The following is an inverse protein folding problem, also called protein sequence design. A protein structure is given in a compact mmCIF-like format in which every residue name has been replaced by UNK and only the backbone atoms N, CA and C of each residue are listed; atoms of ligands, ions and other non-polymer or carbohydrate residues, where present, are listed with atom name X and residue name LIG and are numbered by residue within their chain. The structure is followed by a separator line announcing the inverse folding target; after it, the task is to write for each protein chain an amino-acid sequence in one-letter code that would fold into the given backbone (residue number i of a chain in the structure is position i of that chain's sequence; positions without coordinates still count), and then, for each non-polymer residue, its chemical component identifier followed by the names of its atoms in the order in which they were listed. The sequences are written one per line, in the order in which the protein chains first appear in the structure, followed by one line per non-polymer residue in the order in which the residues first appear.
data_IF_988066922852
#
_entry.id   IF_988066922852
#
_cell.length_a   1.000
_cell.length_b   1.000
_cell.length_c   1.000
_cell.angle_alpha   90.00
_cell.angle_beta   90.00
_cell.angle_gamma   90.00
#
_symmetry.space_group_name_H-M   'P 1'
#
loop_
_entity.id
_entity.type
_entity.pdbx_description
1 polymer ?
#
# COMPACT_ATOMS: atom_id res chain seq x y z
N UNK A 1 23.35 7.54 15.26
CA UNK A 1 22.06 7.60 15.06
C UNK A 1 21.35 8.62 14.65
N UNK A 2 20.52 8.91 13.85
CA UNK A 2 19.97 9.42 12.95
C UNK A 2 18.81 10.22 14.40
N UNK A 3 18.91 11.81 14.30
CA UNK A 3 18.15 12.93 14.90
C UNK A 3 16.43 12.48 14.53
N UNK A 4 16.18 11.61 15.14
CA UNK A 4 14.37 11.03 14.69
C UNK A 4 13.28 12.72 15.13
N UNK A 5 14.25 13.67 16.23
CA UNK A 5 13.20 15.26 16.37
C UNK A 5 13.25 16.11 15.44
N UNK A 6 13.76 16.14 14.45
CA UNK A 6 13.18 17.03 13.39
C UNK A 6 12.04 16.96 12.43
N UNK A 7 11.30 17.47 12.52
CA UNK A 7 9.81 17.85 11.25
C UNK A 7 10.64 17.89 10.11
N UNK A 8 10.08 17.66 9.18
CA UNK A 8 10.31 17.78 7.53
C UNK A 8 9.86 19.04 7.02
N UNK A 9 10.46 19.91 6.58
CA UNK A 9 10.76 21.50 6.18
C UNK A 9 9.98 21.55 4.85
N UNK A 10 10.12 20.78 3.90
CA UNK A 10 9.84 20.80 2.54
C UNK A 10 11.23 20.79 1.97
N UNK A 11 12.44 21.10 2.53
CA UNK A 11 14.04 21.46 1.53
C UNK A 11 14.59 20.50 1.58
N UNK A 12 14.08 19.21 2.11
CA UNK A 12 14.96 17.95 2.04
C UNK A 12 15.30 17.51 0.62
N UNK A 13 16.55 17.28 0.51
CA UNK A 13 17.10 17.59 -1.12
C UNK A 13 15.92 16.14 -1.85
N UNK A 14 15.80 14.81 -0.81
CA UNK A 14 14.82 14.05 -1.46
C UNK A 14 13.45 14.36 -1.76
N UNK A 15 13.29 15.46 -1.61
CA UNK A 15 12.10 15.97 -2.06
C UNK A 15 12.22 16.60 -3.63
N UNK A 16 13.47 16.72 -4.31
CA UNK A 16 14.56 16.78 -5.49
C UNK A 16 13.18 18.33 -5.50
N UNK A 17 12.87 18.49 -6.74
CA UNK A 17 11.96 19.65 -7.60
C UNK A 17 10.71 19.82 -6.80
N UNK A 18 10.20 19.04 -5.90
CA UNK A 18 8.65 18.73 -5.59
C UNK A 18 8.21 19.83 -4.60
N UNK A 19 7.53 20.49 -4.91
CA UNK A 19 7.26 21.88 -4.02
C UNK A 19 5.96 21.31 -3.39
N UNK A 20 6.21 20.80 -1.83
CA UNK A 20 4.93 20.21 -1.07
C UNK A 20 4.45 21.08 -0.40
N UNK A 21 2.94 21.96 0.22
CA UNK A 21 2.21 22.12 0.83
C UNK A 21 2.64 22.44 2.12
N UNK A 22 2.55 23.48 2.82
CA UNK A 22 3.00 23.81 4.30
C UNK A 22 1.72 22.85 5.00
N UNK A 23 0.09 22.91 4.43
CA UNK A 23 -0.59 21.90 5.04
C UNK A 23 -0.04 20.35 4.65
N UNK A 24 0.15 19.92 3.65
CA UNK A 24 0.55 18.46 3.19
C UNK A 24 2.05 18.26 4.33
N UNK A 25 2.65 19.22 4.42
CA UNK A 25 4.27 19.08 5.73
C UNK A 25 3.59 19.36 7.04
N UNK A 26 2.78 19.81 6.96
CA UNK A 26 1.91 19.42 8.77
C UNK A 26 1.32 18.02 8.54
N UNK A 27 0.52 17.32 7.69
CA UNK A 27 0.46 16.50 8.48
C UNK A 27 1.28 15.02 8.04
N UNK A 28 2.19 15.46 7.20
CA UNK A 28 3.23 14.27 7.20
C UNK A 28 4.00 14.42 8.29
N UNK A 29 4.22 15.68 9.24
CA UNK A 29 5.03 15.70 10.70
C UNK A 29 3.72 15.11 11.84
N UNK A 30 2.44 15.27 11.59
CA UNK A 30 1.61 14.25 12.28
C UNK A 30 1.92 13.03 12.48
N UNK A 31 2.72 12.52 11.54
CA UNK A 31 3.08 10.72 11.27
C UNK A 31 4.32 10.86 11.41
N UNK A 32 4.66 10.38 12.78
CA UNK A 32 6.10 9.74 13.17
C UNK A 32 6.57 8.41 12.31
N UNK A 33 5.73 7.70 11.90
CA UNK A 33 6.29 6.38 11.01
C UNK A 33 6.24 7.40 9.61
N UNK A 34 5.83 7.93 9.28
CA UNK A 34 5.75 8.65 7.57
C UNK A 34 7.21 9.66 7.54
N UNK A 35 7.21 10.36 8.88
CA UNK A 35 8.50 11.25 8.85
C UNK A 35 9.87 9.77 8.88
N UNK A 36 9.63 9.15 9.26
CA UNK A 36 11.09 8.83 9.71
C UNK A 36 11.28 7.85 8.79
N UNK A 37 10.35 7.35 7.73
CA UNK A 37 10.38 6.38 6.89
C UNK A 37 10.72 7.41 5.28
N UNK A 38 10.61 8.84 5.41
CA UNK A 38 10.81 9.86 4.36
C UNK A 38 12.54 10.08 4.90
N UNK A 39 12.84 9.98 6.16
CA UNK A 39 14.35 10.08 6.71
C UNK A 39 15.21 8.73 5.65
N UNK A 40 14.53 7.99 6.26
CA UNK A 40 15.22 6.35 5.62
C UNK A 40 15.28 6.86 3.97
N UNK A 41 14.61 7.04 3.39
CA UNK A 41 14.51 7.61 1.98
C UNK A 41 15.13 8.32 1.50
N UNK A 42 15.39 9.65 2.27
CA UNK A 42 16.20 10.59 2.33
C UNK A 42 17.80 10.37 2.78
N UNK A 43 17.85 9.23 3.06
CA UNK A 43 19.36 8.54 3.35
C UNK A 43 19.58 7.82 2.34
N UNK A 44 18.55 7.08 1.64
CA UNK A 44 19.29 6.30 0.35
C UNK A 44 19.51 7.29 -1.33
N UNK A 45 18.80 8.06 -0.76
CA UNK A 45 19.17 9.47 -1.62
C UNK A 45 20.30 9.87 -1.77
N UNK A 46 20.66 10.46 -0.46
CA UNK A 46 22.33 10.32 -0.53
C UNK A 46 23.27 9.34 -0.78
N UNK A 47 23.00 8.30 -0.54
CA UNK A 47 23.46 7.14 -0.77
C UNK A 47 23.62 6.92 -2.57
N UNK A 48 22.86 7.80 -3.27
CA UNK A 48 22.63 7.70 -4.79
C UNK A 48 21.99 5.89 -4.94
N UNK A 49 21.49 5.35 -4.06
CA UNK A 49 20.90 3.85 -3.86
C UNK A 49 19.53 4.00 -4.86
N UNK A 50 18.52 5.64 -4.46
CA UNK A 50 17.70 5.51 -4.99
C UNK A 50 17.57 7.53 -5.69
N UNK A 51 16.92 7.85 -6.55
CA UNK A 51 16.27 9.10 -6.78
C UNK A 51 15.86 10.34 -5.76
N UNK A 52 15.78 11.09 -5.68
CA UNK A 52 14.86 11.88 -5.23
C UNK A 52 13.44 12.06 -5.99
N UNK A 53 12.49 12.02 -5.46
CA UNK A 53 11.07 12.29 -5.62
C UNK A 53 10.73 13.43 -6.87
N UNK A 54 10.04 12.77 -8.11
CA UNK A 54 10.35 13.93 -9.00
C UNK A 54 8.88 13.66 -9.43
N UNK A 55 8.92 14.77 -10.33
CA UNK A 55 7.50 15.17 -11.01
C UNK A 55 7.27 14.33 -12.33
N UNK A 56 6.22 13.40 -12.57
CA UNK A 56 5.74 12.55 -13.72
C UNK A 56 5.44 13.18 -14.41
N UNK A 57 5.25 12.59 -15.74
CA UNK A 57 3.89 12.33 -16.66
C UNK A 57 2.64 12.00 -16.47
N UNK A 58 2.63 10.84 -15.67
CA UNK A 58 1.18 10.58 -15.15
C UNK A 58 0.27 11.29 -14.32
N UNK A 59 -0.98 10.90 -14.09
CA UNK A 59 -1.77 11.36 -13.28
C UNK A 59 -1.60 10.67 -11.88
N UNK A 60 -0.69 9.84 -11.67
CA UNK A 60 -0.43 9.21 -10.36
C UNK A 60 0.53 9.36 -9.66
N UNK A 61 0.12 9.31 -7.83
CA UNK A 61 1.96 9.34 -7.72
C UNK A 61 1.97 7.43 -7.64
N UNK A 62 3.31 7.40 -7.72
CA UNK A 62 3.83 5.59 -7.85
C UNK A 62 5.09 5.16 -7.41
N UNK A 63 5.87 4.26 -6.86
CA UNK A 63 6.91 4.02 -6.82
C UNK A 63 7.54 3.40 -7.76
N UNK A 64 8.34 3.64 -8.43
CA UNK A 64 9.43 2.92 -9.37
C UNK A 64 10.45 2.45 -9.38
N UNK A 65 10.92 1.56 -10.00
CA UNK A 65 12.57 1.42 -9.88
C UNK A 65 13.52 2.05 -9.61
N UNK A 66 13.09 3.62 -10.02
CA UNK A 66 13.90 4.43 -9.37
C UNK A 66 14.21 5.67 -8.39
N UNK A 67 12.68 5.09 -7.93
CA UNK A 67 11.96 6.22 -6.73
C UNK A 67 10.87 6.49 -7.16
N UNK A 68 10.27 7.52 -6.27
CA UNK A 68 8.78 7.94 -6.14
C UNK A 68 8.56 8.92 -7.54
N UNK A 69 7.77 8.88 -7.69
CA UNK A 69 7.45 9.73 -8.67
C UNK A 69 5.94 10.25 -8.95
N UNK A 70 6.12 11.77 -8.43
CA UNK A 70 4.51 12.38 -8.33
C UNK A 70 3.89 12.68 -9.78
N UNK A 71 2.14 12.55 -9.42
CA UNK A 71 1.81 12.87 -10.60
C UNK A 71 1.98 14.29 -11.27
N UNK A 72 1.71 14.60 -12.67
CA UNK A 72 2.09 15.73 -13.81
C UNK A 72 0.77 16.72 -12.46
N UNK A 73 0.27 16.52 -12.08
CA UNK A 73 -1.10 17.74 -11.22
C UNK A 73 -1.38 17.19 -9.74
N UNK A 74 0.05 16.62 -9.26
CA UNK A 74 0.09 16.72 -7.95
C UNK A 74 -0.43 17.91 -7.10
N UNK A 75 0.01 19.04 -7.76
CA UNK A 75 -0.48 20.65 -6.73
C UNK A 75 -1.62 21.33 -6.79
N UNK A 76 -2.84 20.57 -7.80
CA UNK A 76 -3.95 20.42 -7.48
C UNK A 76 -4.94 19.84 -6.60
N UNK A 77 -3.86 18.54 -6.14
CA UNK A 77 -4.68 17.73 -5.15
C UNK A 77 -4.24 18.31 -3.86
N UNK A 78 -5.77 17.98 -3.06
CA UNK A 78 -5.29 18.04 -1.98
C UNK A 78 -4.60 17.42 -0.97
N UNK A 79 -4.44 18.28 0.59
CA UNK A 79 -3.01 18.09 0.97
C UNK A 79 -3.41 16.21 1.69
N UNK A 80 -4.40 15.86 2.08
CA UNK A 80 -5.00 14.61 1.98
C UNK A 80 -4.76 13.59 1.04
N UNK A 81 -4.80 13.86 -0.38
CA UNK A 81 -4.94 12.99 -1.07
C UNK A 81 -3.46 13.08 -1.27
N UNK A 82 -2.27 14.18 -1.46
CA UNK A 82 -1.00 13.72 -1.13
C UNK A 82 -0.38 12.85 -0.62
N UNK A 83 -1.02 12.91 0.83
CA UNK A 83 0.49 12.41 1.90
C UNK A 83 -0.52 10.96 2.13
N UNK A 84 -1.70 11.09 1.51
CA UNK A 84 -2.45 9.67 1.40
C UNK A 84 -1.37 8.17 0.65
N UNK A 85 -1.30 9.06 -0.80
CA UNK A 85 -0.55 8.35 -2.04
C UNK A 85 0.75 8.36 -1.68
N UNK A 86 1.57 8.94 -0.68
CA UNK A 86 2.78 8.87 -0.61
C UNK A 86 3.06 8.29 0.61
N UNK A 87 2.55 8.01 1.20
CA UNK A 87 2.36 6.87 2.78
C UNK A 87 1.68 5.55 2.14
N UNK A 88 1.32 5.59 1.01
CA UNK A 88 1.39 4.28 0.41
C UNK A 88 3.13 3.94 -0.30
N UNK A 89 3.03 5.19 -1.16
CA UNK A 89 4.36 4.72 -1.95
C UNK A 89 5.51 3.95 -1.44
N UNK A 90 5.70 5.30 -0.29
CA UNK A 90 6.96 5.02 0.84
C UNK A 90 6.42 3.74 1.44
N UNK A 91 5.21 2.84 1.46
CA UNK A 91 5.09 1.78 2.10
C UNK A 91 5.99 0.54 1.22
N UNK A 92 5.71 0.92 -0.25
CA UNK A 92 7.05 0.04 -1.08
C UNK A 92 8.05 0.11 -0.65
N UNK A 93 8.94 1.49 -0.52
CA UNK A 93 10.12 1.38 -0.14
C UNK A 93 11.02 0.85 1.06
N UNK A 94 9.88 0.80 2.06
CA UNK A 94 10.78 0.60 2.91
C UNK A 94 9.94 -1.36 3.21
N UNK A 95 9.27 -1.74 2.59
CA UNK A 95 8.83 -2.79 2.63
C UNK A 95 9.74 -3.80 1.00
N UNK A 96 10.18 -2.97 0.34
CA UNK A 96 10.62 -3.39 -0.59
C UNK A 96 11.75 -4.96 -0.02
N UNK A 97 12.18 -4.69 0.77
CA UNK A 97 12.93 -6.36 1.55
C UNK A 97 12.09 -7.14 1.83
N UNK A 98 11.14 -6.82 2.37
CA UNK A 98 10.09 -8.21 2.84
C UNK A 98 9.08 -8.61 1.47
N UNK A 99 8.82 -7.62 0.59
CA UNK A 99 8.73 -7.82 -0.52
C UNK A 99 9.34 -8.79 -1.27
N UNK A 100 10.85 -8.87 -1.40
CA UNK A 100 11.78 -9.37 -2.38
C UNK A 100 11.36 -10.92 -1.63
N UNK A 101 11.61 -10.75 -0.11
CA UNK A 101 11.48 -11.89 0.61
C UNK A 101 10.53 -13.22 0.07
N UNK A 102 8.99 -12.30 0.41
CA UNK A 102 8.08 -12.74 -0.37
C UNK A 102 8.03 -13.55 -1.62
N UNK A 103 8.35 -12.96 -2.48
CA UNK A 103 8.71 -12.90 -3.46
C UNK A 103 9.22 -14.16 -4.07
N UNK A 104 10.42 -14.39 -3.51
CA UNK A 104 11.32 -15.59 -3.64
C UNK A 104 11.14 -16.72 -2.93
N UNK A 105 10.01 -16.59 -1.83
CA UNK A 105 8.96 -17.76 -1.55
C UNK A 105 8.40 -18.34 -1.94
N UNK A 106 7.76 -17.62 -3.46
CA UNK A 106 6.20 -18.03 -4.17
C UNK A 106 6.66 -17.97 -5.15
N UNK A 107 8.04 -17.57 -5.86
CA UNK A 107 8.25 -17.45 -7.36
C UNK A 107 8.07 -19.26 -7.94
N UNK A 108 7.55 -19.64 -8.93
CA UNK A 108 7.29 -20.36 -9.28
C UNK A 108 8.04 -20.93 -10.84
N UNK A 109 8.27 -22.00 -11.62
CA UNK A 109 8.64 -21.84 -13.17
C UNK A 109 7.26 -21.15 -13.88
N UNK A 110 7.27 -20.81 -15.24
CA UNK A 110 6.39 -20.13 -15.94
C UNK A 110 5.57 -21.19 -16.78
N UNK A 111 5.61 -22.23 -16.76
CA UNK A 111 5.15 -23.89 -17.13
C UNK A 111 4.32 -23.76 -15.97
N UNK A 112 4.57 -23.77 -14.50
CA UNK A 112 3.53 -24.01 -13.07
C UNK A 112 2.04 -23.31 -13.95
N UNK A 113 0.84 -24.47 -13.51
CA UNK A 113 -0.26 -24.20 -14.21
C UNK A 113 -0.80 -23.11 -13.02
N UNK A 114 0.13 -22.90 -11.77
CA UNK A 114 -0.41 -21.72 -11.10
C UNK A 114 0.36 -20.26 -11.00
N UNK A 115 1.14 -20.40 -12.08
CA UNK A 115 2.42 -19.39 -12.07
C UNK A 115 2.12 -17.81 -11.85
N UNK A 116 0.37 -17.73 -12.65
CA UNK A 116 -0.02 -16.47 -12.98
C UNK A 116 -0.72 -16.13 -11.52
N UNK A 117 -1.58 -16.87 -11.17
CA UNK A 117 -2.01 -16.50 -9.61
C UNK A 117 -1.14 -16.30 -8.83
N UNK A 118 0.11 -16.95 -9.14
CA UNK A 118 1.25 -17.02 -8.26
C UNK A 118 1.69 -15.92 -7.91
N UNK A 119 2.01 -15.41 -9.15
CA UNK A 119 2.24 -13.74 -9.57
C UNK A 119 1.47 -12.82 -9.05
N UNK A 120 0.15 -13.15 -9.06
CA UNK A 120 -0.56 -12.00 -8.50
C UNK A 120 -0.89 -11.50 -7.53
N UNK A 121 -0.61 -12.92 -6.69
CA UNK A 121 -0.37 -13.11 -5.32
C UNK A 121 0.45 -12.25 -5.24
N UNK A 122 1.66 -12.66 -5.19
CA UNK A 122 3.14 -11.66 -4.70
C UNK A 122 2.63 -10.42 -5.25
N UNK A 123 2.21 -9.64 -6.22
CA UNK A 123 2.00 -8.10 -6.33
C UNK A 123 0.91 -7.44 -5.79
N UNK A 124 -0.03 -8.53 -5.38
CA UNK A 124 -1.12 -8.12 -4.36
C UNK A 124 -0.68 -8.04 -3.24
N UNK A 125 -0.02 -8.81 -2.67
CA UNK A 125 0.86 -8.54 -1.06
C UNK A 125 1.62 -7.49 -1.35
N UNK A 126 2.51 -7.18 -2.16
CA UNK A 126 3.54 -5.45 -2.35
C UNK A 126 2.16 -4.51 -1.45
N UNK A 127 1.54 -4.27 -2.39
CA UNK A 127 0.00 -3.37 -2.74
C UNK A 127 -0.41 -3.43 -0.89
N UNK A 128 -0.58 -4.79 -0.51
CA UNK A 128 -0.81 -5.28 0.93
C UNK A 128 -0.61 -4.51 1.91
N UNK A 129 1.18 -4.69 1.90
CA UNK A 129 2.14 -4.18 2.76
C UNK A 129 2.20 -2.62 2.80
N UNK A 130 1.87 -1.84 1.70
CA UNK A 130 1.93 -0.09 1.39
C UNK A 130 0.27 0.27 1.33
N UNK A 131 -0.52 -0.20 1.38
CA UNK A 131 -1.74 -0.01 2.01
C UNK A 131 -1.93 0.22 3.52
N UNK A 132 -1.40 -1.14 4.22
CA UNK A 132 -1.26 -1.46 5.73
C UNK A 132 0.27 -0.05 6.10
N UNK A 133 0.84 0.42 5.64
CA UNK A 133 1.55 0.95 5.75
C UNK A 133 0.58 2.33 5.98
N UNK A 134 0.29 3.11 4.62
CA UNK A 134 -0.48 4.07 4.58
C UNK A 134 -1.68 4.08 5.48
N UNK A 135 -2.44 2.93 6.20
CA UNK A 135 -3.05 2.62 7.15
C UNK A 135 -3.10 3.15 8.71
N UNK A 136 -1.60 2.79 8.81
CA UNK A 136 -0.68 3.29 10.27
C UNK A 136 -0.87 4.61 10.47
N UNK A 137 0.09 4.93 9.44
CA UNK A 137 0.47 6.81 9.12
C UNK A 137 -0.51 7.32 9.05
N UNK A 138 -2.35 7.12 8.25
CA UNK A 138 -3.23 7.62 8.43
C UNK A 138 -3.78 7.76 10.37
N UNK A 139 -3.93 6.82 10.82
CA UNK A 139 -4.21 6.29 12.55
C UNK A 139 -3.38 7.69 13.49
N UNK A 140 -2.03 7.75 12.87
CA UNK A 140 -1.43 8.22 13.66
C UNK A 140 -1.42 9.97 13.39
N UNK A 141 -1.87 9.99 12.19
CA UNK A 141 -2.43 11.37 11.96
C UNK A 141 -4.00 11.73 12.46
N UNK A 142 -4.85 10.75 12.43
CA UNK A 142 -5.91 10.83 13.21
C UNK A 142 -5.84 11.12 14.40
N UNK A 143 -5.04 10.57 15.08
CA UNK A 143 -4.68 10.92 16.90
C UNK A 143 -4.18 12.04 16.60
N UNK A 144 -3.03 12.49 16.48
CA UNK A 144 -2.02 13.35 16.15
C UNK A 144 -2.83 15.31 15.96
N UNK A 145 -3.94 15.22 14.87
CA UNK A 145 -4.64 16.69 14.17
C UNK A 145 -5.73 16.39 15.08
N UNK A 146 -6.44 15.92 16.65
CA UNK A 146 -7.66 15.81 17.05
C UNK A 146 -7.21 17.26 18.02
N UNK A 147 -8.33 18.07 17.76
CA UNK A 147 -8.48 19.41 18.52
C UNK A 147 -9.95 19.01 18.94
N UNK A 148 -9.80 20.31 19.94
CA UNK A 148 -11.42 20.63 20.19
C UNK A 148 -12.48 21.01 19.01
N UNK A 149 -11.64 21.76 18.10
CA UNK A 149 -12.29 21.54 16.75
C UNK A 149 -12.66 21.00 15.48
N UNK A 150 -11.51 19.77 15.90
CA UNK A 150 -11.54 18.73 14.79
C UNK A 150 -11.57 17.30 15.91
N UNK A 151 -12.72 17.14 16.27
CA UNK A 151 -12.78 15.92 17.25
C UNK A 151 -12.46 14.40 17.28
N UNK A 152 -12.04 14.23 15.57
CA UNK A 152 -12.18 13.33 14.72
C UNK A 152 -10.71 13.09 14.28
N UNK A 153 -9.91 14.27 14.34
CA UNK A 153 -8.97 13.95 13.35
C UNK A 153 -8.84 14.43 11.67
N UNK A 154 -8.23 14.76 11.52
CA UNK A 154 -7.78 14.86 9.92
C UNK A 154 -7.79 13.50 9.12
N UNK A 155 -8.63 13.20 8.14
CA UNK A 155 -8.23 12.03 7.36
C UNK A 155 -7.46 11.76 6.18
N UNK A 156 -6.71 11.19 5.93
CA UNK A 156 -5.70 11.21 4.46
C UNK A 156 -6.43 10.01 4.17
N UNK A 157 -6.09 10.26 2.60
CA UNK A 157 -6.49 9.16 1.25
C UNK A 157 -6.07 7.91 1.52
N UNK A 158 -7.13 6.95 1.81
CA UNK A 158 -5.83 5.09 1.50
C UNK A 158 -6.04 5.12 0.08
N UNK A 159 -4.89 4.57 -0.49
CA UNK A 159 -4.39 4.08 -1.60
C UNK A 159 -5.94 2.65 -2.35
N UNK A 160 -6.81 3.39 -3.00
CA UNK A 160 -7.70 2.15 -3.35
C UNK A 160 -9.21 2.57 -2.54
N UNK A 161 -9.57 3.29 -1.86
CA UNK A 161 -10.69 3.99 -1.02
C UNK A 161 -11.53 4.05 -2.00
N UNK A 162 -10.83 4.82 -3.28
CA UNK A 162 -12.12 5.54 -4.22
C UNK A 162 -11.92 5.35 -5.86
N UNK A 163 -13.37 4.52 -6.29
CA UNK A 163 -12.78 3.75 -7.52
C UNK A 163 -14.29 4.06 -7.87
N UNK A 164 -13.54 4.44 -9.89
CA UNK A 164 -15.12 4.99 -10.55
C UNK A 164 -15.85 3.50 -10.73
N UNK A 165 -16.92 3.97 -10.93
CA UNK A 165 -17.95 2.30 -10.69
C UNK A 165 -18.29 2.74 -12.69
N UNK A 166 -19.41 1.11 -13.04
CA UNK A 166 -19.70 1.48 -14.02
C UNK A 166 -20.48 2.90 -14.78
N UNK A 167 -20.70 3.83 -14.06
CA UNK A 167 -21.84 4.76 -14.37
C UNK A 167 -20.56 5.87 -13.90
N UNK A 168 -19.76 5.92 -14.22
CA UNK A 168 -18.49 6.89 -14.23
C UNK A 168 -18.46 7.57 -13.02
N UNK A 169 -19.34 6.87 -11.99
CA UNK A 169 -19.52 7.61 -10.19
C UNK A 169 -18.07 7.29 -9.85
N UNK A 170 -17.62 8.46 -8.73
CA UNK A 170 -16.43 7.77 -8.05
C UNK A 170 -17.21 7.36 -6.44
N UNK A 171 -16.84 6.18 -6.16
CA UNK A 171 -17.73 5.61 -4.50
C UNK A 171 -16.45 4.93 -4.09
N UNK A 172 -17.08 4.97 -2.77
CA UNK A 172 -16.06 4.27 -1.86
C UNK A 172 -15.93 2.63 -1.96
N UNK A 173 -14.51 1.59 -1.94
CA UNK A 173 -14.45 0.58 -2.12
C UNK A 173 -14.73 0.01 -1.17
N UNK A 174 -14.30 0.60 0.08
CA UNK A 174 -14.58 -0.27 1.39
C UNK A 174 -13.30 -0.48 2.16
N UNK A 175 -12.49 -0.33 1.76
CA UNK A 175 -11.14 -0.40 2.34
C UNK A 175 -10.72 0.40 3.74
N UNK A 176 -11.26 1.29 3.89
CA UNK A 176 -11.16 1.75 5.50
C UNK A 176 -11.58 1.18 6.13
N UNK A 177 -13.14 1.38 6.06
CA UNK A 177 -14.10 0.37 6.66
C UNK A 177 -13.68 -1.44 6.92
N UNK A 178 -12.86 -1.85 6.37
CA UNK A 178 -12.37 -3.31 6.26
C UNK A 178 -11.16 -3.19 7.26
N UNK A 179 -10.48 -2.20 7.04
CA UNK A 179 -8.89 -2.14 7.80
C UNK A 179 -9.31 -2.38 8.93
N UNK A 180 -10.25 -0.71 9.86
CA UNK A 180 -10.75 -0.41 10.79
C UNK A 180 -11.87 -1.51 11.53
N UNK A 181 -12.11 -2.36 10.74
CA UNK A 181 -12.82 -3.37 11.51
C UNK A 181 -12.17 -4.54 11.81
N UNK A 182 -11.21 -4.64 10.49
CA UNK A 182 -10.48 -6.19 10.90
C UNK A 182 -9.66 -5.79 12.32
N UNK A 183 -8.80 -4.59 12.20
CA UNK A 183 -7.87 -4.01 13.72
C UNK A 183 -8.73 -4.36 14.68
N UNK A 184 -10.00 -3.76 14.46
CA UNK A 184 -10.60 -3.88 16.03
C UNK A 184 -11.39 -5.37 16.24
N UNK A 185 -11.05 -6.32 15.83
CA UNK A 185 -11.74 -7.44 16.09
C UNK A 185 -10.43 -8.07 16.30
N UNK A 186 -8.91 -7.80 15.86
CA UNK A 186 -7.75 -8.37 15.79
C UNK A 186 -7.01 -7.77 16.95
N UNK A 187 -7.60 -6.89 18.14
CA UNK A 187 -7.53 -5.52 19.24
C UNK A 187 -8.16 -6.69 20.34
N UNK A 188 -9.78 -6.97 19.81
CA UNK A 188 -10.32 -7.45 20.84
C UNK A 188 -10.02 -8.79 20.78
N UNK A 189 -9.55 -9.99 20.01
CA UNK A 189 -9.42 -11.27 20.44
C UNK A 189 -7.81 -11.22 20.72
N UNK A 190 -7.13 -10.20 21.44
CA UNK A 190 -5.72 -10.33 21.74
C UNK A 190 -4.87 -10.68 20.62
N UNK A 191 -4.75 -10.41 19.71
CA UNK A 191 -4.20 -10.75 18.40
C UNK A 191 -2.59 -10.05 18.74
N UNK A 192 -1.43 -10.41 18.53
CA UNK A 192 -0.01 -9.76 18.47
C UNK A 192 0.10 -8.77 17.31
N UNK A 193 0.65 -7.69 17.66
CA UNK A 193 0.89 -7.15 16.08
C UNK A 193 1.33 -7.34 14.71
N UNK A 194 2.03 -8.55 15.09
CA UNK A 194 2.52 -9.33 13.62
C UNK A 194 0.79 -10.19 13.01
N UNK A 195 0.09 -10.56 13.75
CA UNK A 195 -0.95 -11.25 13.31
C UNK A 195 -1.38 -10.06 12.69
N UNK A 196 -2.12 -9.69 13.25
CA UNK A 196 -3.12 -8.21 12.86
C UNK A 196 -2.48 -7.56 11.64
N UNK A 197 -0.70 -6.94 11.88
CA UNK A 197 -0.43 -6.91 10.25
C UNK A 197 -0.73 -7.08 9.49
N UNK A 198 -0.37 -9.17 9.23
CA UNK A 198 -0.55 -9.73 8.19
C UNK A 198 -2.31 -10.31 7.92
N UNK A 199 -2.95 -9.59 8.64
CA UNK A 199 -4.30 -10.21 8.51
C UNK A 199 -5.09 -8.82 7.71
N UNK A 200 -4.65 -7.62 8.47
CA UNK A 200 -4.69 -6.43 7.36
C UNK A 200 -4.13 -6.71 5.96
N UNK A 201 -2.94 -7.22 5.89
CA UNK A 201 -2.44 -7.14 4.42
C UNK A 201 -3.13 -8.44 4.19
N UNK A 202 -3.50 -9.62 4.15
CA UNK A 202 -4.51 -10.15 3.84
C UNK A 202 -5.85 -9.85 2.69
N UNK A 203 -6.59 -8.81 4.00
CA UNK A 203 -7.72 -8.50 3.77
C UNK A 203 -7.47 -7.25 2.60
N UNK A 204 -6.24 -6.53 2.47
CA UNK A 204 -6.35 -5.44 1.49
C UNK A 204 -6.01 -6.39 -0.25
N UNK A 205 -5.35 -7.36 0.38
CA UNK A 205 -5.13 -8.04 -0.98
C UNK A 205 -5.93 -8.74 -1.84
N UNK A 206 -7.48 -9.07 -0.89
CA UNK A 206 -8.82 -9.51 -0.76
C UNK A 206 -9.48 -8.33 -1.78
N UNK A 207 -9.31 -7.20 -1.12
CA UNK A 207 -9.91 -6.11 -2.29
C UNK A 207 -9.35 -5.49 -3.30
N UNK A 208 -7.74 -5.63 -3.18
CA UNK A 208 -7.33 -4.78 -4.45
C UNK A 208 -7.37 -5.71 -5.41
N UNK A 209 -7.46 -6.58 -5.27
CA UNK A 209 -7.67 -8.06 -6.79
C UNK A 209 -8.32 -7.88 -7.21
N UNK A 210 -9.93 -7.44 -6.67
CA UNK A 210 -10.82 -6.82 -7.73
C UNK A 210 -10.69 -5.03 -8.14
N UNK A 211 -9.97 -4.36 -7.69
CA UNK A 211 -9.66 -2.91 -7.77
C UNK A 211 -9.24 -2.93 -9.47
N UNK A 212 -9.64 -2.21 -10.46
CA UNK A 212 -8.95 -1.39 -11.54
C UNK A 212 -7.78 -0.79 -11.18
N UNK A 213 -6.68 -1.43 -12.09
CA UNK A 213 -5.44 -0.50 -11.83
C UNK A 213 -4.93 0.65 -12.64
N UNK A 214 -4.58 1.66 -12.51
CA UNK A 214 -4.39 2.60 -12.89
C UNK A 214 -3.85 2.88 -14.43
N UNK A 215 -3.20 1.76 -14.82
CA UNK A 215 -2.03 1.72 -15.68
C UNK A 215 -3.13 1.30 -17.08
N UNK A 216 -3.79 0.24 -16.61
CA UNK A 216 -3.85 -0.87 -17.98
C UNK A 216 -5.75 -0.62 -17.66
N UNK A 217 -6.19 -0.21 -16.53
CA UNK A 217 -7.78 -0.44 -16.13
C UNK A 217 -8.33 -1.84 -15.63
N UNK A 218 -7.11 -2.84 -15.76
CA UNK A 218 -7.68 -4.33 -15.37
C UNK A 218 -7.57 -4.28 -14.08
N UNK A 219 -8.46 -5.21 -13.66
CA UNK A 219 -8.12 -5.39 -12.11
C UNK A 219 -6.40 -5.91 -11.65
N UNK A 220 -5.78 -5.88 -10.67
CA UNK A 220 -4.88 -5.39 -9.87
C UNK A 220 -4.47 -7.38 -9.96
N UNK A 221 -5.29 -8.20 -10.14
CA UNK A 221 -4.61 -9.70 -10.28
C UNK A 221 -4.62 -9.76 -11.49
N UNK A 222 -5.36 -9.57 -12.65
CA UNK A 222 -4.94 -9.64 -13.86
C UNK A 222 -3.83 -8.95 -14.17
N UNK A 223 -3.35 -7.29 -13.84
CA UNK A 223 -2.30 -7.13 -13.78
C UNK A 223 -1.27 -7.77 -13.53
N UNK A 224 -1.21 -7.93 -12.24
CA UNK A 224 -0.51 -8.63 -11.67
C UNK A 224 0.19 -10.33 -12.57
N UNK A 225 -1.01 -11.12 -12.63
CA UNK A 225 -0.81 -12.42 -13.19
C UNK A 225 -0.38 -12.75 -14.54
N UNK A 226 -0.34 -11.61 -15.31
CA UNK A 226 -0.03 -11.76 -16.75
C UNK A 226 1.39 -11.45 -17.32
N UNK A 227 1.94 -11.26 -16.00
CA UNK A 227 3.37 -11.51 -16.04
C UNK A 227 4.38 -12.75 -16.28
N UNK A 228 3.18 -13.88 -15.87
CA UNK A 228 3.79 -15.15 -16.00
C UNK A 228 2.47 -15.98 -16.02
N UNK A 229 2.73 -17.05 -16.89
CA UNK A 229 2.04 -18.34 -16.79
C UNK A 229 0.95 -17.95 -17.90
N UNK A 230 -0.35 -18.89 -17.83
CA UNK A 230 -1.89 -19.00 -18.65
C UNK A 230 -2.07 -18.09 -17.54
N UNK A 231 -3.26 -17.05 -18.25
CA UNK A 231 -4.69 -16.21 -17.69
C UNK A 231 -5.39 -17.31 -16.56
N UNK A 232 -5.26 -16.47 -15.62
CA UNK A 232 -6.35 -17.47 -14.79
C UNK A 232 -7.21 -16.46 -14.13
N UNK A 233 -8.67 -16.53 -13.96
CA UNK A 233 -9.48 -15.59 -13.00
C UNK A 233 -8.88 -15.91 -11.71
N UNK A 234 -9.43 -14.53 -11.37
CA UNK A 234 -9.35 -13.58 -9.65
C UNK A 234 -9.78 -15.09 -9.03
N UNK A 235 -9.55 -15.45 -7.52
CA UNK A 235 -10.47 -16.12 -7.01
C UNK A 235 -11.50 -15.59 -6.16
N UNK A 236 -12.15 -15.92 -5.95
CA UNK A 236 -13.70 -15.35 -5.73
C UNK A 236 -13.26 -15.36 -3.80
N UNK A 237 -14.10 -13.94 -3.95
CA UNK A 237 -14.00 -13.48 -2.01
C UNK A 237 -15.16 -14.11 -1.93
N UNK A 238 -14.89 -15.31 -0.67
CA UNK A 238 -15.80 -15.69 -0.23
C UNK A 238 -16.01 -14.64 1.22
N UNK A 239 -17.27 -14.71 1.02
CA UNK A 239 -18.28 -13.39 2.10
C UNK A 239 -17.53 -13.89 3.57
N UNK A 240 -17.25 -12.58 4.06
CA UNK A 240 -16.97 -12.57 5.89
C UNK A 240 -18.10 -12.66 6.77
N UNK A 241 -18.34 -13.92 6.56
CA UNK A 241 -19.61 -14.27 8.11
C UNK A 241 -18.66 -15.15 8.51
N UNK A 242 -18.13 -14.91 9.62
CA UNK A 242 -16.70 -15.39 10.95
C UNK A 242 -17.26 -17.03 11.01
N UNK A 243 -15.86 -17.55 10.46
CA UNK A 243 -15.39 -18.84 10.62
C UNK A 243 -13.74 -18.82 10.12
N UNK A 244 -13.40 -19.71 10.36
CA UNK A 244 -12.01 -20.17 9.85
C UNK A 244 -11.57 -20.70 8.63
N UNK A 245 -11.77 -19.57 7.63
CA UNK A 245 -11.64 -19.89 6.13
C UNK A 245 -10.84 -18.82 5.68
N UNK A 246 -9.64 -18.75 5.36
CA UNK A 246 -8.75 -18.85 4.65
C UNK A 246 -8.78 -18.56 3.74
N UNK A 247 -8.63 -16.72 3.46
CA UNK A 247 -8.27 -16.38 2.14
C UNK A 247 -6.73 -16.37 1.92
N UNK A 248 -7.05 -17.32 0.14
CA UNK A 248 -5.64 -17.84 -0.14
C UNK A 248 -5.17 -19.38 0.62
N UNK A 249 -6.28 -20.58 0.78
CA UNK A 249 -5.79 -21.99 0.21
C UNK A 249 -4.73 -21.63 -0.57
N UNK A 250 -3.16 -21.71 -0.26
CA UNK A 250 -2.03 -21.81 -1.06
C UNK A 250 -2.39 -22.83 -1.25
N UNK A 251 -1.96 -23.50 -2.76
CA UNK A 251 -1.64 -25.04 -3.15
C UNK A 251 -1.19 -26.02 -2.59
N UNK A 252 -1.33 -26.87 -1.68
CA UNK A 252 -0.18 -27.27 -0.73
C UNK A 252 0.12 -28.31 -2.35
N UNK A 253 1.39 -28.60 -2.20
CA UNK A 253 2.08 -29.59 -2.97
C UNK A 253 1.32 -30.62 -2.45
N UNK A 254 0.83 -31.35 -3.75
CA UNK A 254 0.33 -32.67 -3.39
C UNK A 254 2.02 -33.49 -3.54
N UNK A 255 2.42 -33.94 -2.68
CA UNK A 255 3.64 -34.73 -1.83
C UNK A 255 3.11 -36.33 -2.91
N UNK A 256 3.35 -36.21 -4.57
CA UNK A 256 3.65 -37.26 -4.99
C UNK A 256 4.69 -38.12 -4.43
N UNK A 257 4.49 -39.29 -3.52
CA UNK A 257 5.23 -40.25 -3.21
C UNK A 257 5.17 -41.24 -4.63
N UNK A 258 6.74 -41.34 -4.27
CA UNK A 258 7.15 -42.21 -5.80
C UNK A 258 7.21 -43.13 -4.62
N UNK A 259 6.06 -44.40 -4.82
CA UNK A 259 6.65 -45.77 -4.75
C UNK A 259 6.79 -46.42 -6.29
#
# INVERSE_FOLDING_TARGET
MADTTNNLTGNEKFWGNLKITQQALALINASDTLKTELLKYGTAVAAGTINAMQQGTTGAIAFESSGIVFANNYQAWSPEIIVGNLAHEIGHFINAGADAAYRSQYTVNSNDPNAYGLNAMIGLHQEGEAVQNNWIVQQEILSNTKTQTNPTGTQIYLAGEWVTNATGNTVSSGLQALLDKQHSLDAAAGMTGVQDKQWMIEDAMGLYSTLPNSVSGENYFSYYGQANGAHAPAPMLRHPARSQARYFRIPTRAATSHR
#
